data_IF_269095669416
#
_entry.id   IF_269095669416
#
_cell.length_a   1.000
_cell.length_b   1.000
_cell.length_c   1.000
_cell.angle_alpha   90.00
_cell.angle_beta   90.00
_cell.angle_gamma   90.00
#
_symmetry.space_group_name_H-M   'P 1'
#
loop_
_entity.id
_entity.type
_entity.pdbx_description
1 polymer ?
#
# COMPACT_ATOMS: atom_id res chain seq x y z
N UNK A 1 0.07 24.98 8.98
CA UNK A 1 -0.54 24.40 8.39
C UNK A 1 -1.04 22.95 8.74
N UNK A 2 -2.17 22.58 9.59
CA UNK A 2 -2.57 21.88 10.12
C UNK A 2 -3.14 20.69 8.56
N UNK A 3 -2.76 19.68 9.36
CA UNK A 3 -3.03 18.08 8.03
C UNK A 3 -3.99 17.41 8.56
N UNK A 4 -4.68 17.12 8.35
CA UNK A 4 -5.80 15.47 8.80
C UNK A 4 -6.05 14.90 7.75
N UNK A 5 -5.68 13.74 8.07
CA UNK A 5 -5.65 12.40 6.93
C UNK A 5 -6.58 11.47 7.49
N UNK A 6 -8.07 11.27 7.27
CA UNK A 6 -8.88 10.59 7.01
C UNK A 6 -8.92 8.80 6.45
N UNK A 7 -8.67 7.97 6.95
CA UNK A 7 -8.12 6.60 6.54
C UNK A 7 -8.39 5.40 7.40
N UNK A 8 -7.89 4.41 7.05
CA UNK A 8 -8.05 3.11 7.76
C UNK A 8 -7.06 2.34 7.22
N UNK A 9 -6.30 1.72 8.76
CA UNK A 9 -5.03 0.91 8.41
C UNK A 9 -5.18 -0.30 8.14
N UNK A 10 -6.48 -0.61 7.85
CA UNK A 10 -6.60 -2.43 6.70
C UNK A 10 -6.92 -1.82 5.20
N UNK A 11 -6.87 -0.16 5.12
CA UNK A 11 -6.59 0.05 3.18
C UNK A 11 -5.08 0.21 3.18
N UNK A 12 -4.40 -0.47 2.37
CA UNK A 12 -3.01 -0.23 1.64
C UNK A 12 -2.86 1.10 1.33
N UNK A 13 -3.46 1.76 0.66
CA UNK A 13 -3.29 3.29 0.21
C UNK A 13 -3.20 3.91 1.52
N UNK A 14 -4.01 3.79 2.28
CA UNK A 14 -3.97 4.67 3.55
C UNK A 14 -2.68 4.38 4.60
N UNK A 15 -2.49 3.60 4.76
CA UNK A 15 -1.12 3.19 5.16
C UNK A 15 0.30 3.60 4.36
N UNK A 16 0.10 3.89 3.25
CA UNK A 16 1.30 4.61 2.49
C UNK A 16 1.44 5.75 2.56
N UNK A 17 0.03 6.31 2.47
CA UNK A 17 -0.10 7.89 3.11
C UNK A 17 0.59 7.69 4.62
N UNK A 18 -0.04 7.20 5.40
CA UNK A 18 0.19 7.52 6.76
C UNK A 18 1.86 7.58 6.55
N UNK A 19 2.30 6.64 6.49
CA UNK A 19 3.87 6.06 6.19
C UNK A 19 4.65 7.07 6.27
N UNK A 20 4.17 7.91 4.78
CA UNK A 20 5.02 9.01 4.10
C UNK A 20 4.66 9.99 5.05
N UNK A 21 3.77 10.31 6.15
CA UNK A 21 3.52 11.42 6.79
C UNK A 21 4.82 11.66 8.11
N UNK A 22 5.23 10.20 8.25
CA UNK A 22 5.47 9.86 9.68
C UNK A 22 7.27 9.65 8.71
N UNK A 23 7.18 9.28 7.68
CA UNK A 23 8.65 9.48 7.11
C UNK A 23 9.21 10.85 6.80
N UNK A 24 8.58 11.47 6.73
CA UNK A 24 8.52 13.03 6.58
C UNK A 24 8.66 13.87 7.69
N UNK A 25 8.23 13.57 8.98
CA UNK A 25 8.16 13.73 10.10
C UNK A 25 6.77 15.13 10.26
N UNK A 26 5.76 14.96 9.15
CA UNK A 26 4.87 15.48 9.27
C UNK A 26 3.90 15.36 10.49
N UNK A 27 3.46 16.79 11.04
CA UNK A 27 2.27 16.28 12.30
C UNK A 27 0.91 16.21 11.62
N UNK A 28 0.41 15.37 12.04
CA UNK A 28 -1.23 15.12 11.18
C UNK A 28 -1.97 14.83 12.74
N UNK A 29 -3.20 14.68 11.95
CA UNK A 29 -4.66 14.37 12.67
C UNK A 29 -5.11 13.53 12.10
N UNK A 30 -5.29 12.06 12.80
CA UNK A 30 -6.06 10.78 12.40
C UNK A 30 -6.93 10.75 12.63
N UNK A 31 -7.98 10.62 11.90
CA UNK A 31 -9.58 10.28 11.41
C UNK A 31 -9.71 9.14 10.99
N UNK A 32 -10.16 8.06 11.69
CA UNK A 32 -10.47 6.69 11.19
C UNK A 32 -12.09 6.89 10.39
N UNK A 33 -12.04 5.80 9.35
CA UNK A 33 -13.24 5.82 8.85
C UNK A 33 -13.45 4.12 8.52
N UNK A 34 -14.76 4.27 8.84
CA UNK A 34 -15.54 3.04 8.77
C UNK A 34 -16.14 2.79 7.33
N UNK A 35 -14.98 2.36 5.97
CA UNK A 35 -15.40 2.15 4.96
C UNK A 35 -16.19 0.85 5.02
N UNK A 36 -15.68 -0.27 5.63
CA UNK A 36 -16.85 -1.42 5.62
C UNK A 36 -18.50 -0.99 5.91
N UNK A 37 -18.39 -0.26 7.09
CA UNK A 37 -19.64 0.07 7.55
C UNK A 37 -20.24 1.18 6.54
N UNK A 38 -20.00 1.47 5.63
CA UNK A 38 -20.32 2.58 4.13
C UNK A 38 -20.17 4.08 4.88
N UNK A 39 -19.70 4.55 5.79
CA UNK A 39 -18.99 5.79 6.31
C UNK A 39 -18.69 6.73 5.19
N UNK A 40 -17.65 6.13 4.17
CA UNK A 40 -17.18 6.96 2.91
C UNK A 40 -18.30 7.26 1.82
N UNK A 41 -19.80 6.93 2.26
CA UNK A 41 -21.35 6.95 0.98
C UNK A 41 -21.75 8.45 2.10
N UNK A 42 -21.45 8.27 2.99
CA UNK A 42 -22.14 9.70 3.89
C UNK A 42 -21.84 11.19 3.40
N UNK A 43 -23.17 11.96 2.79
CA UNK A 43 -22.86 13.18 2.72
C UNK A 43 -21.59 14.15 3.19
N UNK A 44 -21.43 13.68 4.45
CA UNK A 44 -20.32 14.88 5.12
C UNK A 44 -18.76 14.11 4.65
N UNK A 45 -18.46 12.48 4.63
CA UNK A 45 -17.78 12.45 3.87
C UNK A 45 -17.54 13.03 2.16
N UNK A 46 -18.58 12.67 1.34
CA UNK A 46 -18.25 13.44 0.43
C UNK A 46 -17.93 14.81 -0.25
N UNK A 47 -18.10 15.75 0.87
CA UNK A 47 -17.55 16.98 1.39
C UNK A 47 -15.90 16.84 1.67
N UNK A 48 -15.60 15.77 2.27
CA UNK A 48 -13.98 15.54 2.44
C UNK A 48 -13.55 15.26 1.01
N UNK A 49 -13.92 14.23 0.65
CA UNK A 49 -13.61 13.59 -0.64
C UNK A 49 -14.85 13.25 -1.32
N UNK A 50 -14.58 13.61 -2.77
CA UNK A 50 -15.83 13.50 -3.76
C UNK A 50 -15.57 12.40 -4.48
N UNK A 51 -14.65 11.55 -4.39
CA UNK A 51 -14.48 9.86 -5.07
C UNK A 51 -14.89 8.91 -3.92
N UNK A 52 -15.19 9.73 -2.79
CA UNK A 52 -15.47 8.62 -2.07
C UNK A 52 -14.89 7.32 -1.27
N UNK A 53 -13.57 7.63 -1.29
CA UNK A 53 -12.90 6.21 -0.97
C UNK A 53 -11.93 6.85 -0.09
N UNK A 54 -11.12 5.75 0.43
CA UNK A 54 -9.94 6.27 1.47
C UNK A 54 -8.48 5.65 0.90
N UNK A 55 -7.37 6.66 1.09
CA UNK A 55 -7.18 7.63 2.33
C UNK A 55 -7.92 8.56 1.65
N UNK A 56 -8.12 9.87 2.47
CA UNK A 56 -8.45 11.36 1.73
C UNK A 56 -7.38 12.40 2.98
N UNK A 57 -6.84 13.31 2.06
CA UNK A 57 -5.75 13.95 2.95
C UNK A 57 -6.79 15.70 3.21
N UNK A 58 -6.91 16.48 4.02
CA UNK A 58 -6.86 17.83 4.35
C UNK A 58 -5.96 18.61 4.55
N UNK A 59 -5.61 19.09 4.02
CA UNK A 59 -4.50 20.52 4.26
C UNK A 59 -5.17 21.84 4.69
N UNK A 60 -5.15 22.65 5.77
CA UNK A 60 -5.34 23.66 5.81
C UNK A 60 -4.18 24.68 6.14
N UNK A 61 -4.46 25.59 5.59
CA UNK A 61 -2.86 26.75 5.39
C UNK A 61 -3.36 28.15 6.27
N UNK A 62 -4.43 28.37 6.78
CA UNK A 62 -5.11 29.05 7.58
C UNK A 62 -6.05 30.30 6.47
N UNK A 63 -5.88 30.04 5.25
CA UNK A 63 -6.61 30.86 4.51
C UNK A 63 -7.61 30.13 3.66
N UNK A 64 -8.44 31.25 2.93
CA UNK A 64 -10.44 31.24 2.60
C UNK A 64 -10.44 29.81 1.93
N UNK A 65 -9.01 28.51 1.50
CA UNK A 65 -9.68 27.84 0.97
C UNK A 65 -8.52 26.33 1.12
N UNK A 66 -9.62 25.47 1.85
CA UNK A 66 -8.57 24.38 2.47
C UNK A 66 -8.29 22.93 0.98
N UNK A 67 -7.29 22.49 0.88
CA UNK A 67 -6.78 22.11 0.09
C UNK A 67 -7.44 20.11 0.60
N UNK A 68 -8.24 19.52 -0.63
CA UNK A 68 -8.62 18.28 -0.11
C UNK A 68 -8.34 17.20 -1.20
N UNK A 69 -7.30 16.04 -1.11
CA UNK A 69 -7.25 15.53 -1.94
C UNK A 69 -7.64 14.06 -1.26
N UNK A 70 -8.15 13.11 -2.59
CA UNK A 70 -8.39 11.67 -2.74
C UNK A 70 -6.79 11.32 -3.29
N UNK A 71 -7.12 9.76 -3.92
CA UNK A 71 -5.62 9.13 -4.27
C UNK A 71 -4.57 8.82 -3.18
N UNK A 72 -3.75 8.21 -2.85
CA UNK A 72 -2.81 7.82 -1.72
C UNK A 72 -1.83 8.61 -2.68
N UNK A 73 -1.16 8.23 -4.08
CA UNK A 73 -0.13 8.73 -4.81
C UNK A 73 -0.10 10.10 -4.77
N UNK A 74 -1.17 10.96 -5.05
CA UNK A 74 -1.54 12.22 -5.14
C UNK A 74 -0.73 12.89 -3.77
N UNK A 75 -1.64 12.42 -2.44
CA UNK A 75 -1.34 12.18 -1.37
C UNK A 75 0.79 12.69 -1.31
N UNK A 76 0.87 11.38 -1.43
CA UNK A 76 2.12 11.18 -0.88
C UNK A 76 3.33 12.35 -1.90
N UNK A 77 2.63 12.70 -3.42
CA UNK A 77 3.48 13.50 -3.82
C UNK A 77 3.49 14.65 -3.20
N UNK A 78 2.38 15.21 -3.09
CA UNK A 78 1.90 16.49 -2.36
C UNK A 78 2.62 16.54 -1.17
N UNK A 79 3.03 15.61 -0.51
CA UNK A 79 3.31 15.83 1.04
C UNK A 79 5.16 15.54 0.85
N UNK A 80 5.21 15.40 -0.28
CA UNK A 80 6.97 15.25 -0.26
C UNK A 80 7.38 16.99 -1.21
N UNK A 81 6.07 17.19 -2.00
CA UNK A 81 6.30 18.83 -2.01
C UNK A 81 6.87 19.37 -1.03
N UNK A 82 5.37 19.63 0.00
CA UNK A 82 5.20 20.56 0.93
C UNK A 82 5.88 20.25 2.12
N UNK A 83 6.81 19.48 2.16
CA UNK A 83 7.49 18.74 3.24
C UNK A 83 8.43 20.00 4.00
N UNK A 84 8.32 20.28 5.03
CA UNK A 84 9.94 21.31 5.39
C UNK A 84 11.16 20.81 5.13
N UNK A 85 11.08 19.58 5.83
CA UNK A 85 12.74 19.15 5.19
C UNK A 85 12.73 18.34 3.52
N UNK A 86 13.12 19.56 2.83
CA UNK A 86 13.59 19.17 1.42
C UNK A 86 14.55 17.80 1.38
N UNK A 87 15.31 17.19 2.12
CA UNK A 87 16.33 16.55 1.97
C UNK A 87 15.57 15.44 1.89
N UNK A 88 15.27 15.12 3.14
CA UNK A 88 14.51 13.89 3.13
C UNK A 88 13.41 13.70 2.24
N UNK A 89 12.67 14.68 1.91
CA UNK A 89 11.62 14.59 1.40
C UNK A 89 11.46 14.16 -0.57
N UNK A 90 12.75 14.86 -0.38
CA UNK A 90 13.29 14.43 -2.24
C UNK A 90 13.63 12.88 -2.57
N UNK A 91 14.49 12.18 -1.27
CA UNK A 91 14.53 10.94 -1.49
C UNK A 91 13.22 9.89 -1.84
N UNK A 92 12.48 10.65 -1.12
CA UNK A 92 11.05 9.82 -1.53
C UNK A 92 10.44 9.89 -2.45
N UNK A 93 10.17 11.71 -2.79
CA UNK A 93 10.32 11.93 -4.31
C UNK A 93 10.29 13.37 -4.49
N UNK A 94 11.30 13.71 -5.44
CA UNK A 94 11.60 14.95 -5.93
C UNK A 94 10.82 16.02 -6.27
N UNK A 95 10.37 15.33 -7.09
CA UNK A 95 9.01 16.44 -7.56
C UNK A 95 9.48 17.26 -9.08
N UNK A 96 9.71 18.62 -9.23
CA UNK A 96 10.31 19.27 -9.86
C UNK A 96 11.41 19.33 -10.20
N UNK A 97 12.25 19.39 -8.95
CA UNK A 97 13.96 19.36 -8.58
C UNK A 97 14.66 18.22 -9.55
N UNK A 98 14.11 17.15 -10.06
CA UNK A 98 14.45 16.22 -10.38
C UNK A 98 13.45 15.37 -11.64
N UNK A 99 12.99 16.30 -12.73
CA UNK A 99 11.63 15.55 -13.53
C UNK A 99 12.02 14.17 -13.98
N UNK A 100 13.34 13.89 -14.11
CA UNK A 100 13.77 12.46 -15.11
C UNK A 100 13.62 11.28 -13.74
N UNK A 101 14.25 11.82 -12.50
CA UNK A 101 13.96 10.79 -11.25
C UNK A 101 12.09 10.78 -11.36
N UNK A 102 11.55 11.66 -11.02
CA UNK A 102 9.84 12.08 -10.55
C UNK A 102 9.37 10.85 -11.96
N UNK A 103 9.76 11.59 -12.98
CA UNK A 103 8.91 10.63 -14.29
C UNK A 103 9.21 9.12 -13.71
N UNK A 104 10.68 8.63 -13.88
CA UNK A 104 10.44 7.06 -13.41
C UNK A 104 9.39 6.32 -12.17
N UNK A 105 9.68 7.38 -10.59
CA UNK A 105 8.64 7.02 -9.85
C UNK A 105 6.97 7.21 -10.37
N UNK A 106 6.74 8.00 -10.80
CA UNK A 106 5.46 7.97 -11.48
C UNK A 106 5.39 6.98 -12.33
N UNK A 107 6.19 6.65 -13.31
CA UNK A 107 6.12 5.38 -14.13
C UNK A 107 5.68 4.13 -13.47
N UNK A 108 6.36 4.34 -12.25
CA UNK A 108 5.89 2.51 -11.37
C UNK A 108 4.37 2.77 -10.35
N UNK A 109 4.52 3.68 -10.46
CA UNK A 109 3.39 3.71 -9.53
C UNK A 109 1.88 3.93 -10.25
N UNK A 110 1.87 4.31 -11.67
CA UNK A 110 0.97 4.21 -12.54
C UNK A 110 1.00 2.63 -12.95
N UNK A 111 1.66 1.88 -13.34
CA UNK A 111 2.38 0.53 -13.34
C UNK A 111 1.51 -0.13 -12.64
N UNK A 112 1.95 0.07 -11.07
CA UNK A 112 1.36 -0.87 -9.79
C UNK A 112 -0.12 -0.73 -10.21
N UNK A 113 -1.04 0.20 -10.85
CA UNK A 113 -2.68 0.22 -10.54
C UNK A 113 -2.80 -1.02 -11.32
N UNK A 114 -2.18 -1.27 -12.92
CA UNK A 114 -3.25 -2.00 -13.58
C UNK A 114 -2.15 -3.53 -13.35
N UNK A 115 -1.46 -3.38 -12.41
CA UNK A 115 -0.74 -4.69 -12.67
C UNK A 115 -0.62 -5.33 -11.39
N UNK A 116 -0.92 -4.82 -10.52
CA UNK A 116 -0.57 -5.34 -8.89
C UNK A 116 -2.06 -5.14 -8.02
N UNK A 117 -2.13 -3.74 -7.96
CA UNK A 117 -3.63 -3.16 -7.30
C UNK A 117 -4.44 -3.88 -8.39
N UNK A 118 -4.93 -3.95 -9.32
CA UNK A 118 -5.80 -4.35 -9.93
C UNK A 118 -6.58 -6.06 -9.57
N UNK A 119 -5.68 -6.55 -8.87
CA UNK A 119 -5.18 -7.79 -8.63
C UNK A 119 -5.52 -7.89 -7.11
N UNK A 120 -6.14 -7.03 -6.31
CA UNK A 120 -6.29 -7.33 -4.70
C UNK A 120 -6.85 -8.01 -4.05
N UNK A 121 -5.96 -9.04 -3.85
CA UNK A 121 -6.54 -10.60 -2.88
C UNK A 121 -6.76 -10.01 -1.56
N UNK A 122 -6.29 -9.56 -1.03
CA UNK A 122 -6.48 -9.27 0.68
C UNK A 122 -7.93 -8.91 0.81
N UNK A 123 -8.25 -7.94 -0.32
CA UNK A 123 -9.76 -7.35 -0.15
C UNK A 123 -10.94 -8.90 -0.20
N UNK A 124 -10.40 -9.87 -1.08
CA UNK A 124 -11.44 -10.94 -1.19
C UNK A 124 -10.65 -12.07 0.02
N UNK A 125 -9.49 -12.37 0.45
CA UNK A 125 -9.68 -12.81 1.56
C UNK A 125 -10.18 -12.80 2.73
N UNK A 126 -10.19 -11.19 3.04
CA UNK A 126 -10.65 -10.70 4.05
C UNK A 126 -12.17 -10.80 3.69
N UNK A 127 -12.72 -10.62 2.98
CA UNK A 127 -14.68 -10.98 2.74
C UNK A 127 -14.80 -12.56 2.69
N UNK A 128 -13.83 -13.17 2.22
CA UNK A 128 -14.00 -14.63 2.19
C UNK A 128 -13.62 -15.30 3.98
N UNK A 129 -13.26 -14.52 4.75
CA UNK A 129 -12.77 -15.11 5.92
C UNK A 129 -13.87 -14.49 7.00
N UNK A 130 -14.85 -13.12 6.43
CA UNK A 130 -15.80 -13.02 6.58
C UNK A 130 -17.23 -13.92 7.27
N UNK A 131 -17.16 -13.75 5.88
CA UNK A 131 -18.63 -14.90 5.16
C UNK A 131 -18.27 -16.01 4.98
N UNK A 132 -17.35 -16.89 5.26
CA UNK A 132 -17.07 -18.47 5.52
C UNK A 132 -17.63 -19.27 6.64
N UNK A 133 -17.50 -18.46 8.00
CA UNK A 133 -18.01 -18.95 9.36
C UNK A 133 -19.61 -19.18 9.11
N UNK A 134 -20.05 -17.85 8.52
CA UNK A 134 -21.83 -18.19 8.42
C UNK A 134 -22.18 -18.52 7.37
N UNK A 135 -21.38 -19.34 6.34
CA UNK A 135 -21.97 -20.09 4.58
C UNK A 135 -21.81 -21.46 5.10
N UNK A 136 -20.17 -21.94 6.06
CA UNK A 136 -19.79 -22.82 6.32
C UNK A 136 -19.25 -23.82 4.85
N UNK A 137 -19.05 -23.30 3.71
CA UNK A 137 -18.80 -23.92 2.83
C UNK A 137 -17.28 -23.60 2.73
N UNK A 138 -17.03 -24.55 1.30
CA UNK A 138 -15.32 -24.92 1.26
C UNK A 138 -15.67 -23.83 0.10
N UNK A 139 -14.56 -23.17 -0.04
CA UNK A 139 -14.07 -21.69 -0.80
C UNK A 139 -14.21 -22.66 -2.20
N UNK A 140 -14.47 -22.32 -3.34
CA UNK A 140 -14.21 -22.69 -4.63
C UNK A 140 -12.83 -21.94 -5.06
N UNK A 141 -11.63 -22.81 -5.49
CA UNK A 141 -10.64 -22.27 -5.76
C UNK A 141 -10.91 -20.55 -7.11
N UNK A 142 -11.88 -21.07 -7.90
CA UNK A 142 -11.98 -20.46 -8.94
C UNK A 142 -12.28 -18.73 -8.53
N UNK A 143 -12.45 -18.45 -7.45
CA UNK A 143 -12.34 -16.77 -7.16
C UNK A 143 -10.59 -16.11 -6.77
N UNK A 144 -10.20 -16.79 -6.27
CA UNK A 144 -8.56 -16.25 -5.85
C UNK A 144 -8.13 -16.80 -7.25
N UNK A 145 -7.74 -18.22 -8.30
CA UNK A 145 -6.99 -18.18 -9.10
C UNK A 145 -6.66 -17.07 -10.26
N UNK A 146 -8.01 -16.41 -10.79
CA UNK A 146 -7.85 -15.20 -11.65
C UNK A 146 -7.03 -14.17 -10.79
N UNK A 147 -6.86 -14.11 -9.97
CA UNK A 147 -6.14 -12.85 -9.20
C UNK A 147 -4.81 -12.97 -8.53
N UNK A 148 -4.68 -14.51 -8.62
CA UNK A 148 -2.99 -15.26 -8.21
C UNK A 148 -2.32 -15.07 -9.65
N UNK A 149 -3.00 -15.54 -10.90
CA UNK A 149 -2.69 -15.93 -11.97
C UNK A 149 -2.11 -13.78 -12.84
N UNK A 150 -2.99 -13.33 -12.29
CA UNK A 150 -2.51 -11.75 -12.83
C UNK A 150 -1.97 -11.27 -11.83
N UNK A 151 -1.63 -11.42 -10.41
CA UNK A 151 -0.58 -11.18 -9.72
C UNK A 151 0.50 -11.36 -10.10
N UNK A 152 0.89 -13.00 -10.14
CA UNK A 152 1.56 -13.79 -10.68
C UNK A 152 2.74 -12.90 -11.81
N UNK A 153 1.95 -12.42 -12.53
CA UNK A 153 2.44 -11.54 -13.62
C UNK A 153 3.23 -10.07 -13.15
N UNK A 154 2.69 -9.75 -12.71
CA UNK A 154 3.37 -8.47 -11.58
C UNK A 154 4.29 -9.01 -10.90
N UNK A 155 4.54 -9.76 -9.72
CA UNK A 155 5.62 -10.65 -9.36
C UNK A 155 6.62 -11.03 -10.17
N UNK A 156 6.59 -11.26 -11.08
CA UNK A 156 7.24 -11.73 -12.62
C UNK A 156 8.21 -10.87 -12.58
N UNK A 157 7.20 -9.61 -13.33
CA UNK A 157 7.73 -8.51 -13.56
C UNK A 157 8.97 -7.73 -13.05
N UNK A 158 8.44 -7.58 -11.44
CA UNK A 158 9.11 -7.28 -10.66
C UNK A 158 10.66 -7.93 -9.89
N UNK A 159 10.50 -9.50 -9.85
CA UNK A 159 11.64 -9.86 -9.71
C UNK A 159 12.57 -9.75 -11.24
N UNK A 160 12.03 -9.66 -12.13
CA UNK A 160 12.95 -9.59 -13.41
C UNK A 160 13.90 -8.39 -12.97
N UNK A 161 13.07 -7.49 -13.04
CA UNK A 161 13.51 -5.96 -12.72
C UNK A 161 14.58 -6.08 -11.52
N UNK A 162 14.05 -6.14 -10.48
CA UNK A 162 15.19 -6.60 -9.38
C UNK A 162 16.24 -7.27 -9.62
N UNK A 163 16.34 -8.23 -10.26
CA UNK A 163 17.15 -9.80 -10.85
C UNK A 163 18.03 -8.62 -11.75
N UNK A 164 17.68 -7.85 -12.71
CA UNK A 164 18.52 -7.04 -13.46
C UNK A 164 19.54 -5.69 -13.36
N UNK A 165 19.92 -5.63 -11.40
CA UNK A 165 19.74 -4.79 -10.90
C UNK A 165 21.26 -5.46 -10.87
N UNK A 166 22.32 -4.59 -10.98
CA UNK A 166 23.81 -5.11 -11.16
C UNK A 166 24.59 -5.49 -9.67
N UNK A 167 24.02 -4.73 -8.61
CA UNK A 167 24.34 -5.05 -7.10
C UNK A 167 24.16 -6.12 -6.07
N UNK A 168 23.96 -7.43 -6.18
CA UNK A 168 24.19 -8.37 -5.73
C UNK A 168 24.33 -8.28 -4.14
N UNK A 169 24.90 -7.04 -3.71
CA UNK A 169 25.07 -6.92 -2.26
C UNK A 169 23.56 -5.80 -1.32
N UNK A 170 23.26 -5.40 -1.95
CA UNK A 170 22.44 -4.58 -1.65
C UNK A 170 21.01 -4.96 -1.49
N UNK A 171 20.15 -5.06 -0.77
CA UNK A 171 18.36 -4.98 -1.17
C UNK A 171 18.25 -4.37 -2.07
N UNK A 172 17.04 -4.77 -3.15
CA UNK A 172 16.81 -4.00 -4.16
C UNK A 172 15.92 -3.05 -3.87
N UNK A 173 15.70 -1.41 -4.38
CA UNK A 173 14.86 -0.60 -4.83
C UNK A 173 14.13 -0.68 -6.15
N UNK A 174 13.08 -0.08 -6.37
CA UNK A 174 12.67 0.44 -8.17
C UNK A 174 13.64 0.97 -8.45
N UNK A 175 14.30 1.70 -8.95
CA UNK A 175 15.40 2.58 -9.30
C UNK A 175 16.54 2.30 -8.97
N UNK A 176 16.71 0.79 -7.87
CA UNK A 176 18.26 0.47 -7.44
C UNK A 176 18.79 1.53 -7.04
N UNK A 177 18.41 2.34 -6.70
CA UNK A 177 19.34 3.14 -5.33
C UNK A 177 18.83 2.77 -3.71
N UNK A 178 20.13 3.61 -3.12
CA UNK A 178 20.11 3.34 -1.86
C UNK A 178 19.26 3.56 -0.86
N UNK A 179 18.09 4.36 -1.19
CA UNK A 179 16.82 4.67 -0.78
C UNK A 179 15.21 4.66 -1.28
N UNK A 180 14.47 3.72 -0.81
CA UNK A 180 13.23 3.36 -1.15
C UNK A 180 12.52 4.94 -1.58
N UNK A 181 11.64 4.90 -2.51
CA UNK A 181 10.58 6.35 -3.48
C UNK A 181 9.15 5.59 -3.02
N UNK A 182 8.24 6.73 -3.24
CA UNK A 182 6.91 6.47 -2.63
C UNK A 182 6.21 5.58 -3.89
N UNK A 183 6.72 4.88 -4.86
CA UNK A 183 6.66 4.20 -5.45
C UNK A 183 6.89 2.61 -4.41
N UNK A 184 7.89 2.76 -4.09
CA UNK A 184 8.07 1.23 -3.31
C UNK A 184 7.24 1.23 -2.26
N UNK A 185 6.99 2.15 -1.38
CA UNK A 185 6.39 2.50 -0.64
C UNK A 185 4.49 1.77 -0.94
N UNK A 186 3.76 2.25 -1.79
CA UNK A 186 2.47 2.00 -2.66
C UNK A 186 2.90 0.71 -2.83
N UNK A 187 3.55 -0.02 -3.53
CA UNK A 187 3.92 -1.36 -3.77
C UNK A 187 3.50 -2.21 -2.64
N UNK A 188 4.60 -1.76 -1.59
CA UNK A 188 4.92 -2.60 -0.24
C UNK A 188 4.15 -2.82 0.65
N UNK A 189 2.76 -1.89 0.56
CA UNK A 189 1.74 -1.51 1.13
C UNK A 189 0.85 -2.67 0.51
N UNK A 190 0.70 -2.81 -0.66
CA UNK A 190 -0.14 -3.60 -1.32
C UNK A 190 0.09 -5.52 -1.25
N UNK A 191 1.36 -5.70 -1.01
CA UNK A 191 2.32 -6.51 -1.39
C UNK A 191 1.76 -7.72 0.14
N UNK A 192 2.28 -6.63 0.91
CA UNK A 192 2.51 -6.84 2.53
C UNK A 192 1.36 -7.57 3.13
N UNK A 193 0.18 -7.14 2.92
CA UNK A 193 -1.29 -7.43 3.20
C UNK A 193 -1.42 -8.84 3.05
N UNK A 194 -1.02 -9.19 1.66
CA UNK A 194 -1.26 -10.87 1.23
C UNK A 194 0.14 -11.48 2.31
N UNK A 195 1.32 -11.32 2.30
CA UNK A 195 2.00 -11.68 3.04
C UNK A 195 1.76 -11.87 4.64
N UNK A 196 0.99 -10.93 5.51
CA UNK A 196 0.37 -10.81 6.52
C UNK A 196 -0.71 -11.98 6.34
N UNK A 197 -1.52 -11.96 5.72
CA UNK A 197 -2.24 -12.88 5.75
C UNK A 197 -1.55 -14.86 5.59
N UNK A 198 -0.71 -14.50 5.13
CA UNK A 198 0.31 -16.39 5.37
C UNK A 198 0.48 -16.47 3.62
N UNK A 199 0.61 -15.97 2.64
CA UNK A 199 1.35 -15.89 1.02
C UNK A 199 2.67 -15.44 1.31
N UNK A 200 3.52 -16.85 0.53
CA UNK A 200 4.30 -16.59 0.68
C UNK A 200 5.34 -16.73 -0.64
N UNK A 201 6.31 -15.66 -0.79
CA UNK A 201 6.59 -15.34 -2.24
C UNK A 201 8.35 -15.96 -2.37
N UNK A 202 7.69 -17.16 -2.26
CA UNK A 202 9.66 -18.11 -2.73
C UNK A 202 10.17 -18.37 -4.03
N UNK A 203 8.88 -17.93 -4.99
CA UNK A 203 9.43 -17.75 -6.22
C UNK A 203 9.55 -16.65 -6.67
N UNK A 204 9.53 -15.82 -6.02
CA UNK A 204 10.34 -14.58 -5.96
C UNK A 204 11.12 -14.04 -4.76
N UNK A 205 12.13 -14.59 -5.03
CA UNK A 205 13.15 -14.04 -3.70
C UNK A 205 13.51 -12.92 -3.75
N UNK A 206 14.11 -11.94 -4.94
CA UNK A 206 13.94 -10.64 -4.80
C UNK A 206 12.76 -9.56 -4.33
N UNK A 207 11.68 -10.28 -4.96
CA UNK A 207 10.75 -9.68 -4.15
C UNK A 207 10.48 -9.83 -2.87
N UNK A 208 10.44 -11.05 -2.15
CA UNK A 208 10.42 -11.16 -0.94
C UNK A 208 11.43 -10.76 -0.31
N UNK A 209 12.99 -10.15 -0.61
CA UNK A 209 13.72 -9.67 0.39
C UNK A 209 13.84 -8.10 0.11
N UNK A 210 13.22 -7.67 -0.92
CA UNK A 210 12.88 -6.06 -0.88
C UNK A 210 11.58 -5.95 0.04
N UNK A 211 10.65 -6.76 -0.14
CA UNK A 211 9.44 -6.64 1.23
C UNK A 211 9.60 -6.79 2.14
N UNK A 212 10.49 -7.76 2.52
CA UNK A 212 10.88 -7.81 3.92
C UNK A 212 11.56 -6.42 4.33
N UNK A 213 12.54 -5.90 3.51
CA UNK A 213 13.26 -4.83 3.93
C UNK A 213 12.85 -3.17 3.90
N UNK A 214 11.50 -3.36 3.11
CA UNK A 214 10.19 -2.22 3.61
C UNK A 214 9.59 -2.63 4.81
N UNK A 215 9.25 -3.77 5.08
CA UNK A 215 8.66 -4.47 6.18
C UNK A 215 9.31 -3.63 7.39
N UNK A 216 10.42 -4.23 7.65
CA UNK A 216 11.60 -3.83 8.45
C UNK A 216 11.49 -1.94 8.70
N UNK A 217 10.91 -1.27 8.14
CA UNK A 217 11.24 -0.05 8.68
C UNK A 217 10.08 0.67 9.57
N UNK A 218 10.64 1.15 10.49
CA UNK A 218 9.97 1.37 12.04
C UNK A 218 7.95 1.65 11.62
N UNK A 219 8.28 2.92 10.39
CA UNK A 219 7.00 3.55 10.28
C UNK A 219 5.92 2.64 9.37
N UNK A 220 6.64 1.44 8.77
CA UNK A 220 5.83 0.99 8.32
C UNK A 220 5.59 -0.57 9.06
N UNK A 221 6.02 -1.02 10.19
CA UNK A 221 5.52 -1.87 11.28
C UNK A 221 4.72 -1.05 11.97
N UNK A 222 5.11 0.07 12.17
CA UNK A 222 3.98 1.07 13.97
C UNK A 222 2.59 0.94 12.88
N UNK A 223 2.61 1.13 11.56
CA UNK A 223 1.31 1.49 10.69
C UNK A 223 0.34 0.47 10.20
N UNK A 224 1.23 -0.78 10.41
CA UNK A 224 1.11 -2.20 9.58
C UNK A 224 0.46 -3.15 10.96
N UNK A 225 0.17 -2.62 11.91
CA UNK A 225 -0.31 -3.37 13.41
C UNK A 225 -1.23 -4.49 13.01
N UNK A 226 -1.97 -3.78 12.40
CA UNK A 226 -3.96 -3.73 12.47
C UNK A 226 -3.84 -5.19 11.50
N UNK A 227 -3.26 -5.07 10.70
CA UNK A 227 -3.30 -5.98 8.95
C UNK A 227 -2.24 -7.05 9.61
N UNK A 228 -1.51 -6.93 10.19
CA UNK A 228 -0.71 -8.34 11.00
C UNK A 228 -2.07 -9.07 12.46
N UNK A 229 -2.62 -8.13 12.96
CA UNK A 229 -3.25 -8.81 13.14
C UNK A 229 -4.47 -9.56 12.77
N UNK A 230 -5.04 -9.09 11.93
CA UNK A 230 -5.99 -9.73 10.91
C UNK A 230 -5.38 -10.63 10.29
N UNK A 231 -4.09 -10.80 9.68
CA UNK A 231 -3.54 -11.36 9.44
C UNK A 231 -3.42 -13.25 9.78
N UNK A 232 -3.22 -12.62 11.02
CA UNK A 232 -3.08 -13.75 11.83
C UNK A 232 -4.08 -14.39 12.32
N UNK A 233 -5.39 -13.97 12.36
CA UNK A 233 -6.73 -14.45 12.54
C UNK A 233 -7.22 -15.08 11.49
N UNK A 234 -6.89 -14.58 10.03
CA UNK A 234 -6.77 -14.89 8.73
C UNK A 234 -6.19 -16.58 8.78
N UNK A 235 -5.17 -16.63 9.13
CA UNK A 235 -3.69 -17.81 9.32
C UNK A 235 -4.94 -18.85 9.85
N UNK A 236 -5.20 -18.63 11.37
CA UNK A 236 -5.11 -19.58 12.31
C UNK A 236 -7.22 -19.98 12.10
N UNK A 237 -7.77 -19.12 11.48
CA UNK A 237 -9.50 -19.36 11.44
C UNK A 237 -10.02 -20.28 9.88
N UNK A 238 -9.12 -19.32 8.90
CA UNK A 238 -9.13 -19.56 7.50
C UNK A 238 -8.27 -20.12 6.71
N UNK A 239 -7.57 -20.85 7.13
CA UNK A 239 -6.25 -20.89 6.48
C UNK A 239 -6.26 -22.74 5.83
N UNK A 240 -7.00 -23.49 6.91
CA UNK A 240 -8.26 -25.02 6.12
C UNK A 240 -8.84 -24.43 5.17
N UNK A 241 -9.34 -23.71 4.09
CA UNK A 241 -9.85 -23.26 4.04
C UNK A 241 -9.71 -22.20 2.55
N UNK A 242 -8.38 -21.99 2.79
CA UNK A 242 -7.49 -20.57 2.01
C UNK A 242 -6.21 -21.26 1.83
N UNK A 243 -6.17 -22.08 0.07
CA UNK A 243 -4.64 -23.05 0.27
C UNK A 243 -3.66 -21.48 0.17
N UNK A 244 -3.14 -20.63 1.45
CA UNK A 244 -2.67 -19.88 1.26
C UNK A 244 -1.12 -20.31 1.08
N UNK A 245 -0.65 -21.11 1.13
CA UNK A 245 0.90 -21.37 1.25
C UNK A 245 1.36 -22.14 0.02
N UNK A 246 -0.01 -22.36 -0.90
CA UNK A 246 0.52 -22.76 -2.54
C UNK A 246 0.64 -21.95 -3.44
N UNK A 247 -0.14 -20.56 -3.08
CA UNK A 247 -0.46 -19.36 -3.84
C UNK A 247 0.60 -19.02 -4.90
N UNK A 248 2.03 -18.61 -4.02
CA UNK A 248 3.24 -18.08 -4.94
C UNK A 248 4.06 -19.13 -4.41
N UNK A 249 4.25 -20.35 -4.17
CA UNK A 249 4.95 -21.41 -3.62
C UNK A 249 6.11 -21.89 -4.85
#
# INVERSE_FOLDING_TARGET
>A
MTITLYAHRLSQPSRAAEITLRELSIAYDFTEIDFAGGETRTPWYAEVNALQTVPALMADNGESERLALGESQAIMMYLCRTATDQATARRWYPGDQDAARASKIDQWLAWYHGNVRRFDMFHHIMNLHQTLPMLKREIQDDLLTPLQAGLGQGLATLEAHFSSQHNDTRTPTLLGEDHPTIADLAIACELYQIKAAGYRFECYPKVSAWLDSMAERKHFQDVSKEVDTLGQEIREQSGAYLALDEAFG
#
